data_IF_657341571707
#
_entry.id   IF_657341571707
#
_cell.length_a   1.000
_cell.length_b   1.000
_cell.length_c   1.000
_cell.angle_alpha   90.00
_cell.angle_beta   90.00
_cell.angle_gamma   90.00
#
_symmetry.space_group_name_H-M   'P 1'
#
loop_
_entity.id
_entity.type
_entity.pdbx_description
1 polymer ?
#
# COMPACT_ATOMS: atom_id res chain seq x y z
N UNK A 1 -28.59 -43.18 -25.80
CA UNK A 1 -27.51 -43.69 -25.53
C UNK A 1 -26.50 -42.98 -26.55
N UNK A 2 -26.20 -41.60 -25.46
CA UNK A 2 -25.25 -40.59 -26.21
C UNK A 2 -23.91 -39.93 -25.38
N UNK A 3 -23.64 -40.68 -24.46
CA UNK A 3 -22.66 -40.46 -23.36
C UNK A 3 -21.43 -40.95 -23.68
N UNK A 4 -21.33 -41.76 -24.58
CA UNK A 4 -19.89 -42.29 -25.01
C UNK A 4 -18.76 -41.48 -25.84
N UNK A 5 -19.22 -40.32 -26.77
CA UNK A 5 -18.60 -39.81 -27.87
C UNK A 5 -17.68 -38.30 -27.19
N UNK A 6 -18.16 -37.89 -26.03
CA UNK A 6 -17.18 -36.70 -25.50
C UNK A 6 -15.76 -36.94 -25.36
N UNK A 7 -15.55 -38.59 -24.22
CA UNK A 7 -14.25 -38.84 -24.31
C UNK A 7 -13.36 -39.09 -25.14
N UNK A 8 -14.10 -39.38 -25.85
CA UNK A 8 -12.98 -40.13 -27.09
C UNK A 8 -12.57 -38.40 -27.99
N UNK A 9 -13.42 -37.40 -27.94
CA UNK A 9 -13.35 -36.52 -28.45
C UNK A 9 -11.93 -35.60 -27.83
N UNK A 10 -12.48 -35.54 -26.74
CA UNK A 10 -11.65 -34.72 -25.48
C UNK A 10 -9.93 -35.89 -25.87
N UNK A 11 -10.19 -37.24 -26.22
CA UNK A 11 -8.78 -37.85 -26.07
C UNK A 11 -8.13 -37.40 -27.53
N UNK A 12 -8.74 -37.22 -28.59
CA UNK A 12 -8.24 -36.85 -29.91
C UNK A 12 -7.59 -35.48 -30.35
N UNK A 13 -8.33 -34.63 -29.54
CA UNK A 13 -8.13 -32.96 -29.59
C UNK A 13 -6.58 -33.01 -28.25
N UNK A 14 -6.45 -33.93 -27.59
CA UNK A 14 -5.27 -33.51 -26.68
C UNK A 14 -4.24 -34.41 -27.45
N UNK A 15 -4.44 -35.25 -27.94
CA UNK A 15 -3.68 -35.45 -29.10
C UNK A 15 -3.16 -35.07 -30.24
N UNK A 16 -3.99 -33.90 -31.11
CA UNK A 16 -4.02 -32.94 -31.80
C UNK A 16 -3.09 -31.84 -31.06
N UNK A 17 -3.18 -31.32 -29.61
CA UNK A 17 -2.49 -30.34 -29.02
C UNK A 17 -0.74 -31.03 -28.82
N UNK A 18 -0.69 -32.03 -28.53
CA UNK A 18 0.92 -32.89 -28.04
C UNK A 18 0.91 -32.71 -29.97
N UNK A 19 0.44 -33.19 -31.07
CA UNK A 19 1.15 -33.37 -32.25
C UNK A 19 1.81 -31.54 -32.69
N UNK A 20 1.09 -30.60 -32.34
CA UNK A 20 1.19 -29.22 -32.42
C UNK A 20 2.57 -28.91 -32.32
N UNK A 21 2.64 -29.37 -30.34
CA UNK A 21 3.90 -28.99 -29.45
C UNK A 21 5.15 -29.62 -30.18
N UNK A 22 5.07 -30.75 -30.61
CA UNK A 22 5.78 -31.91 -30.82
C UNK A 22 6.32 -31.15 -32.39
N UNK A 23 5.91 -30.48 -33.47
CA UNK A 23 5.33 -29.80 -34.23
C UNK A 23 6.56 -27.95 -34.48
N UNK A 24 5.93 -27.67 -33.09
CA UNK A 24 6.21 -26.38 -32.48
C UNK A 24 8.05 -26.31 -32.40
N UNK A 25 8.41 -27.64 -31.61
CA UNK A 25 9.69 -28.11 -31.13
C UNK A 25 10.70 -28.27 -32.02
N UNK A 26 10.15 -29.34 -32.83
CA UNK A 26 10.86 -29.79 -33.85
C UNK A 26 11.19 -29.46 -35.59
N UNK A 27 10.11 -28.87 -35.49
CA UNK A 27 9.40 -28.73 -36.75
C UNK A 27 9.11 -30.01 -37.56
N UNK A 28 7.96 -29.52 -38.47
CA UNK A 28 6.95 -30.54 -39.37
C UNK A 28 8.11 -31.96 -39.81
N UNK A 29 9.02 -31.59 -40.02
CA UNK A 29 9.67 -32.98 -40.88
C UNK A 29 10.82 -33.39 -39.50
N UNK A 30 11.10 -32.88 -38.50
CA UNK A 30 11.13 -33.71 -37.35
C UNK A 30 10.41 -34.55 -36.52
N UNK A 31 9.15 -34.15 -36.56
CA UNK A 31 8.08 -34.72 -35.55
C UNK A 31 7.57 -35.75 -36.59
N UNK A 32 7.79 -35.50 -38.04
CA UNK A 32 7.21 -36.43 -38.89
C UNK A 32 8.38 -38.06 -38.73
N UNK A 33 10.10 -37.96 -38.58
CA UNK A 33 10.68 -38.64 -38.64
C UNK A 33 10.72 -39.14 -36.89
N UNK A 34 10.23 -38.31 -35.79
CA UNK A 34 9.62 -38.78 -34.33
C UNK A 34 9.13 -39.49 -34.15
N UNK A 35 8.12 -39.60 -35.21
CA UNK A 35 7.00 -40.54 -34.92
C UNK A 35 6.85 -41.65 -36.14
N UNK A 36 7.65 -41.47 -36.85
CA UNK A 36 8.04 -43.15 -37.80
C UNK A 36 6.45 -42.69 -38.96
N UNK A 37 6.68 -42.05 -39.63
CA UNK A 37 5.29 -41.48 -40.15
C UNK A 37 5.41 -40.67 -41.59
N UNK A 38 5.09 -41.13 -42.47
CA UNK A 38 5.53 -39.58 -43.81
C UNK A 38 4.89 -38.25 -43.27
N UNK A 39 5.42 -37.15 -43.77
CA UNK A 39 5.33 -35.96 -43.76
C UNK A 39 4.18 -35.45 -44.18
N UNK A 40 3.45 -35.89 -45.36
CA UNK A 40 2.27 -36.22 -46.50
C UNK A 40 1.40 -35.97 -45.09
N UNK A 41 1.48 -37.38 -44.34
CA UNK A 41 0.67 -38.37 -43.23
C UNK A 41 0.16 -37.19 -42.26
N UNK A 42 1.14 -36.49 -41.50
CA UNK A 42 1.22 -35.62 -40.84
C UNK A 42 0.67 -33.79 -40.79
N UNK A 43 0.88 -33.34 -42.06
CA UNK A 43 0.33 -32.69 -42.89
C UNK A 43 -1.04 -32.75 -42.85
N UNK A 44 -1.78 -34.00 -43.63
CA UNK A 44 -3.25 -34.14 -43.28
C UNK A 44 -4.02 -34.74 -42.39
N UNK A 45 -3.44 -34.49 -41.39
CA UNK A 45 -3.87 -35.12 -40.25
C UNK A 45 -4.07 -33.09 -39.39
N UNK A 46 -3.09 -32.45 -39.68
CA UNK A 46 -3.30 -31.14 -39.21
C UNK A 46 -4.59 -30.34 -39.93
N UNK A 47 -4.38 -30.47 -41.33
CA UNK A 47 -5.52 -29.94 -42.40
C UNK A 47 -7.19 -30.33 -41.95
N UNK A 48 -7.14 -31.31 -41.58
CA UNK A 48 -8.28 -32.24 -41.75
C UNK A 48 -8.45 -31.99 -40.42
N UNK A 49 -7.78 -31.37 -39.55
CA UNK A 49 -8.08 -31.61 -38.09
C UNK A 49 -8.54 -32.67 -36.85
N UNK A 50 -8.16 -34.00 -38.14
CA UNK A 50 -8.45 -35.45 -37.67
C UNK A 50 -7.50 -36.28 -37.43
N UNK A 51 -6.96 -36.65 -36.86
CA UNK A 51 -5.79 -37.97 -36.58
C UNK A 51 -5.91 -38.81 -37.44
N UNK A 52 -5.21 -40.01 -38.26
CA UNK A 52 -5.26 -40.59 -38.80
C UNK A 52 -5.21 -41.98 -37.72
N UNK A 53 -4.96 -43.32 -37.90
CA UNK A 53 -5.04 -44.14 -36.82
C UNK A 53 -3.38 -44.49 -36.81
N UNK A 54 -2.81 -44.40 -37.43
CA UNK A 54 -1.35 -44.41 -37.73
C UNK A 54 -0.68 -43.29 -36.84
N UNK A 55 -1.10 -41.76 -36.94
CA UNK A 55 -0.19 -41.18 -35.79
C UNK A 55 -1.01 -41.10 -34.79
N UNK A 56 -1.80 -41.63 -34.72
CA UNK A 56 -2.80 -41.37 -33.50
C UNK A 56 -2.16 -43.04 -32.56
N UNK A 57 -1.45 -44.24 -33.22
CA UNK A 57 -0.91 -45.03 -32.99
C UNK A 57 0.69 -44.67 -32.79
N UNK A 58 1.32 -43.88 -33.40
CA UNK A 58 2.25 -43.23 -33.12
C UNK A 58 2.36 -42.42 -31.84
N UNK A 59 1.50 -41.59 -31.66
CA UNK A 59 1.47 -40.86 -30.48
C UNK A 59 1.74 -41.17 -29.11
N UNK A 60 0.46 -42.33 -29.23
CA UNK A 60 0.40 -43.02 -28.03
C UNK A 60 1.66 -44.20 -28.04
N UNK A 61 2.15 -45.06 -28.93
CA UNK A 61 3.81 -45.25 -28.49
C UNK A 61 5.06 -44.75 -28.00
N UNK A 62 4.72 -43.14 -28.64
CA UNK A 62 5.94 -42.33 -28.19
C UNK A 62 5.50 -41.94 -26.85
N UNK A 63 4.30 -42.22 -25.48
CA UNK A 63 4.65 -41.82 -24.86
C UNK A 63 3.71 -40.23 -24.65
N UNK A 64 2.58 -40.07 -24.88
CA UNK A 64 1.56 -39.11 -25.05
C UNK A 64 0.62 -39.92 -24.21
N UNK A 65 1.45 -40.18 -22.54
CA UNK A 65 1.09 -39.61 -21.70
C UNK A 65 0.26 -38.21 -21.26
N UNK A 66 -0.89 -37.92 -21.33
CA UNK A 66 -1.54 -36.92 -21.54
C UNK A 66 -1.12 -36.24 -19.84
N UNK A 67 -0.92 -37.14 -19.38
CA UNK A 67 0.07 -36.30 -17.38
C UNK A 67 1.12 -36.10 -18.12
N UNK A 68 2.01 -36.55 -18.51
CA UNK A 68 3.40 -36.00 -19.12
C UNK A 68 3.29 -34.70 -19.72
N UNK A 69 2.29 -34.42 -20.37
CA UNK A 69 2.32 -33.27 -21.10
C UNK A 69 1.43 -32.03 -20.34
N UNK A 70 0.28 -32.34 -19.36
CA UNK A 70 0.26 -31.72 -18.37
C UNK A 70 1.11 -31.32 -17.64
N UNK A 71 2.51 -32.20 -17.02
CA UNK A 71 3.50 -31.84 -16.08
C UNK A 71 4.41 -31.05 -16.83
N UNK A 72 4.52 -31.19 -18.07
CA UNK A 72 5.48 -30.27 -18.59
C UNK A 72 5.07 -28.56 -18.76
N UNK A 73 3.18 -28.60 -18.81
CA UNK A 73 2.61 -27.01 -19.68
C UNK A 73 2.77 -26.31 -17.92
N UNK A 74 2.77 -27.02 -16.80
CA UNK A 74 3.04 -26.88 -15.36
C UNK A 74 3.95 -26.46 -15.12
N UNK A 75 5.20 -27.46 -15.36
CA UNK A 75 6.38 -26.55 -15.18
C UNK A 75 6.65 -25.16 -16.24
N UNK A 76 6.33 -25.33 -17.50
CA UNK A 76 6.43 -24.24 -18.31
C UNK A 76 5.57 -22.76 -17.56
N UNK A 77 4.74 -23.19 -17.27
CA UNK A 77 3.82 -22.14 -15.90
C UNK A 77 4.31 -21.81 -15.21
N UNK A 78 5.20 -22.39 -14.24
CA UNK A 78 6.09 -22.06 -13.33
C UNK A 78 6.82 -21.45 -13.57
N UNK A 79 8.34 -21.75 -14.57
CA UNK A 79 8.67 -20.79 -14.99
C UNK A 79 8.53 -19.54 -15.58
N UNK A 80 7.61 -19.27 -16.70
CA UNK A 80 7.16 -17.92 -16.48
C UNK A 80 6.98 -17.10 -16.01
N UNK A 81 6.14 -17.90 -14.44
CA UNK A 81 5.88 -17.22 -13.05
C UNK A 81 7.48 -17.03 -12.43
N UNK A 82 8.60 -17.71 -12.36
CA UNK A 82 9.72 -17.73 -11.89
C UNK A 82 10.41 -16.07 -12.34
N UNK A 83 10.08 -15.99 -14.36
CA UNK A 83 10.99 -14.96 -14.67
C UNK A 83 9.95 -13.92 -14.43
N UNK A 84 8.71 -13.90 -14.01
CA UNK A 84 7.90 -12.68 -13.78
C UNK A 84 8.41 -12.03 -12.62
N UNK A 85 8.83 -13.26 -11.71
CA UNK A 85 9.15 -12.65 -10.62
C UNK A 85 10.10 -12.21 -9.96
N UNK A 86 11.23 -12.20 -10.83
CA UNK A 86 12.47 -12.14 -10.85
C UNK A 86 13.07 -10.80 -11.68
N UNK A 87 11.84 -10.70 -12.78
CA UNK A 87 11.73 -9.04 -12.93
C UNK A 87 11.10 -7.94 -12.43
N UNK A 88 10.07 -8.66 -11.39
CA UNK A 88 9.35 -8.05 -10.57
C UNK A 88 10.39 -7.42 -8.99
N UNK A 89 11.29 -8.66 -9.13
CA UNK A 89 12.19 -8.17 -8.43
C UNK A 89 13.18 -7.18 -7.97
N UNK A 90 13.63 -7.21 -9.80
CA UNK A 90 14.94 -6.49 -10.23
C UNK A 90 14.06 -4.85 -10.23
N UNK A 91 13.29 -4.99 -10.83
CA UNK A 91 12.00 -3.46 -10.94
C UNK A 91 11.86 -3.24 -9.59
N UNK A 92 12.15 -3.99 -8.27
CA UNK A 92 12.05 -3.52 -6.80
C UNK A 92 13.68 -2.71 -6.77
N UNK A 93 14.40 -3.55 -6.81
CA UNK A 93 15.94 -3.09 -6.62
C UNK A 93 16.61 -1.82 -7.07
N UNK A 94 15.87 -1.46 -8.41
CA UNK A 94 15.85 -0.11 -9.16
C UNK A 94 15.14 0.78 -8.13
N UNK A 95 13.85 0.42 -8.02
CA UNK A 95 13.22 1.09 -7.48
C UNK A 95 13.63 1.52 -5.72
N UNK A 96 14.41 0.84 -5.33
CA UNK A 96 14.87 0.82 -4.12
C UNK A 96 16.17 1.77 -3.93
N UNK A 97 17.08 1.74 -5.00
CA UNK A 97 18.49 2.92 -5.68
C UNK A 97 17.99 3.90 -5.62
N UNK A 98 17.17 4.47 -6.93
CA UNK A 98 16.15 5.52 -6.82
C UNK A 98 16.10 6.38 -5.96
N UNK A 99 15.24 5.52 -5.25
CA UNK A 99 15.03 6.30 -3.70
C UNK A 99 16.21 6.40 -2.80
N UNK A 100 17.49 5.35 -2.41
CA UNK A 100 18.27 5.83 -1.56
C UNK A 100 19.30 7.11 -2.40
N UNK A 101 18.99 7.21 -3.99
CA UNK A 101 19.75 8.60 -4.09
C UNK A 101 19.02 9.82 -3.59
N UNK A 102 17.67 9.92 -4.10
CA UNK A 102 16.74 10.89 -3.82
C UNK A 102 16.62 10.81 -2.04
N UNK A 103 17.15 10.08 -1.09
CA UNK A 103 17.42 10.64 0.18
C UNK A 103 18.70 11.03 0.58
N UNK A 104 19.83 10.74 -0.23
CA UNK A 104 21.13 10.91 -0.40
C UNK A 104 20.81 12.72 -0.82
N UNK A 105 20.21 13.15 -1.81
CA UNK A 105 19.95 14.38 -2.46
C UNK A 105 19.35 15.11 -1.22
N UNK A 106 18.32 14.73 -0.51
CA UNK A 106 17.72 15.26 0.87
C UNK A 106 18.54 15.57 1.92
N UNK A 107 19.45 14.37 2.38
CA UNK A 107 20.41 14.78 3.32
C UNK A 107 21.20 15.98 3.00
N UNK A 108 22.06 15.47 1.61
CA UNK A 108 22.93 17.03 1.12
C UNK A 108 22.40 18.31 1.58
N UNK A 109 20.81 18.37 0.75
CA UNK A 109 19.97 19.75 0.73
C UNK A 109 20.28 20.14 2.73
N UNK A 110 19.64 18.95 3.48
CA UNK A 110 19.23 19.41 4.91
C UNK A 110 20.86 19.88 5.50
N UNK A 111 22.18 19.46 5.42
CA UNK A 111 23.57 19.88 5.93
C UNK A 111 23.80 21.22 5.07
N UNK A 112 23.09 21.58 3.67
CA UNK A 112 23.47 22.75 3.22
C UNK A 112 22.86 23.76 4.51
N UNK A 113 21.53 23.25 4.67
CA UNK A 113 20.89 24.33 5.18
C UNK A 113 21.12 24.56 6.65
N UNK A 114 21.55 23.41 7.36
CA UNK A 114 21.87 23.69 8.77
C UNK A 114 23.57 24.43 8.48
N UNK A 115 24.63 24.42 7.38
CA UNK A 115 25.52 25.04 7.71
C UNK A 115 25.13 26.30 7.21
N UNK A 116 24.09 26.61 6.13
CA UNK A 116 23.76 28.14 6.00
C UNK A 116 22.74 28.63 7.91
N UNK A 117 22.39 28.12 8.49
CA UNK A 117 21.71 28.39 9.66
C UNK A 117 23.39 28.80 10.68
N UNK A 118 23.76 27.79 10.60
CA UNK A 118 25.52 27.94 11.47
C UNK A 118 26.14 29.64 11.41
N UNK A 119 26.21 29.38 10.16
CA UNK A 119 26.39 31.23 9.59
C UNK A 119 25.84 32.03 9.86
N UNK A 120 24.70 31.96 9.96
CA UNK A 120 23.74 33.52 10.62
C UNK A 120 24.02 33.24 11.96
N UNK A 121 23.81 32.79 12.79
CA UNK A 121 24.14 32.12 14.18
C UNK A 121 25.20 32.79 14.72
N UNK A 122 26.07 32.25 13.67
CA UNK A 122 27.60 32.82 14.13
C UNK A 122 27.90 34.86 13.75
N UNK A 123 26.89 35.12 12.77
CA UNK A 123 26.55 36.27 12.34
C UNK A 123 26.33 37.10 13.37
N UNK A 124 24.99 36.90 13.80
CA UNK A 124 24.09 37.28 15.24
C UNK A 124 25.40 37.45 16.57
N UNK A 125 25.78 36.49 16.66
CA UNK A 125 26.46 36.58 17.93
C UNK A 125 27.77 37.47 18.00
N UNK A 126 28.47 37.49 16.89
CA UNK A 126 29.62 38.94 16.22
C UNK A 126 29.09 39.85 16.41
N UNK A 127 27.58 40.17 15.83
CA UNK A 127 27.46 41.58 16.23
C UNK A 127 26.81 41.78 17.93
N UNK A 128 26.16 40.90 18.49
CA UNK A 128 25.97 40.88 20.15
C UNK A 128 27.39 40.98 20.71
N UNK A 129 28.35 40.08 20.66
CA UNK A 129 30.00 40.42 21.02
C UNK A 129 30.45 41.48 21.04
N UNK A 130 30.12 42.62 19.80
CA UNK A 130 30.67 43.72 19.10
C UNK A 130 29.69 44.80 20.28
N UNK A 131 28.91 44.80 20.63
CA UNK A 131 27.23 45.53 21.44
C UNK A 131 27.81 45.88 22.69
N UNK A 132 28.57 45.35 23.85
CA UNK A 132 28.30 45.58 24.36
C UNK A 132 29.59 46.64 24.80
N UNK A 133 28.79 48.06 24.57
CA UNK A 133 28.85 48.79 25.20
C UNK A 133 27.95 50.01 25.67
N UNK A 134 27.96 49.97 27.20
CA UNK A 134 27.16 51.26 27.80
C UNK A 134 25.84 51.09 27.61
N UNK A 135 25.04 50.30 28.98
CA UNK A 135 23.99 50.82 29.65
C UNK A 135 24.35 51.96 30.16
N UNK A 136 23.05 52.91 30.24
CA UNK A 136 22.55 53.81 31.15
C UNK A 136 21.35 53.46 32.12
N UNK A 137 21.58 53.40 33.77
CA UNK A 137 20.27 53.21 34.69
C UNK A 137 19.43 53.98 34.61
N UNK A 138 18.77 52.95 34.93
CA UNK A 138 17.12 53.85 34.97
C UNK A 138 16.94 53.83 36.58
N UNK A 139 16.35 54.64 37.79
CA UNK A 139 15.82 55.41 38.68
C UNK A 139 15.01 53.88 39.50
N UNK A 140 15.30 53.74 40.55
CA UNK A 140 14.32 52.91 41.08
C UNK A 140 13.02 53.22 41.45
N UNK A 141 12.10 52.38 41.80
CA UNK A 141 10.89 52.31 42.60
C UNK A 141 10.54 51.40 43.30
N UNK A 142 10.21 51.85 44.59
CA UNK A 142 10.04 50.92 45.41
C UNK A 142 8.61 50.08 45.35
N UNK A 143 8.55 48.89 46.37
CA UNK A 143 7.49 48.01 46.27
C UNK A 143 6.01 47.77 47.17
N UNK A 144 4.83 48.13 46.42
CA UNK A 144 3.80 48.35 47.20
C UNK A 144 3.10 47.27 47.58
N UNK A 145 2.96 46.50 49.00
CA UNK A 145 2.24 44.84 49.31
C UNK A 145 0.72 44.75 49.32
N UNK A 146 0.75 43.95 49.05
CA UNK A 146 -0.92 43.17 49.24
C UNK A 146 -1.50 41.73 48.95
N UNK A 147 -1.30 40.49 49.53
CA UNK A 147 -1.71 39.74 48.86
C UNK A 147 -3.46 39.51 49.65
N UNK A 148 -4.35 38.82 49.12
CA UNK A 148 -5.35 38.01 49.69
C UNK A 148 -5.47 36.66 48.70
N UNK A 149 -6.71 35.87 49.48
CA UNK A 149 -6.13 34.68 50.22
C UNK A 149 -6.62 33.38 49.22
N UNK A 150 -6.01 32.45 49.62
CA UNK A 150 -6.47 30.69 49.02
C UNK A 150 -7.95 30.11 49.73
N UNK A 151 -8.57 29.90 48.93
CA UNK A 151 -9.91 28.74 49.18
C UNK A 151 -10.01 27.83 48.04
N UNK A 152 -9.61 26.53 48.59
CA UNK A 152 -10.61 25.99 48.38
C UNK A 152 -10.89 25.20 46.93
N UNK A 153 -10.80 24.08 46.43
CA UNK A 153 -10.89 22.75 47.13
C UNK A 153 -10.63 21.65 46.02
N UNK A 154 -9.71 20.39 46.30
CA UNK A 154 -9.87 18.97 45.58
C UNK A 154 -11.12 18.53 45.78
N UNK A 155 -12.22 18.29 44.70
CA UNK A 155 -13.06 17.52 44.32
C UNK A 155 -12.82 16.02 44.61
N UNK A 156 -13.60 15.41 45.48
CA UNK A 156 -13.51 13.96 46.24
C UNK A 156 -14.40 13.00 44.92
N UNK A 157 -13.51 11.71 44.87
CA UNK A 157 -14.34 11.04 43.77
C UNK A 157 -15.92 10.61 44.31
N UNK A 158 -16.62 11.22 43.12
CA UNK A 158 -18.62 10.71 43.50
C UNK A 158 -18.00 9.03 43.05
N UNK A 159 -18.10 8.13 44.48
CA UNK A 159 -18.89 6.81 44.31
C UNK A 159 -20.22 7.03 44.32
N UNK A 160 -20.89 6.06 43.38
CA UNK A 160 -22.37 5.81 44.05
C UNK A 160 -22.84 6.45 42.22
N UNK A 161 -22.31 6.46 41.19
CA UNK A 161 -23.66 6.64 39.69
C UNK A 161 -23.88 4.71 39.71
N UNK A 162 -25.05 4.72 39.62
CA UNK A 162 -25.73 3.03 39.29
C UNK A 162 -25.27 3.56 37.69
N UNK A 163 -25.37 2.00 37.34
CA UNK A 163 -24.91 1.86 36.01
C UNK A 163 -25.41 2.54 34.84
N UNK A 164 -24.89 3.42 34.49
CA UNK A 164 -25.57 3.96 33.26
C UNK A 164 -25.90 3.06 32.10
N UNK A 165 -27.18 2.61 31.83
CA UNK A 165 -27.64 1.61 31.25
C UNK A 165 -26.55 1.93 29.70
N UNK A 166 -25.62 1.13 29.09
CA UNK A 166 -24.95 1.25 28.08
C UNK A 166 -26.01 1.66 27.07
N UNK A 167 -26.12 2.41 26.18
CA UNK A 167 -27.00 2.85 25.24
C UNK A 167 -26.67 1.72 23.84
N UNK A 168 -27.34 0.85 23.67
CA UNK A 168 -27.63 -0.08 23.07
C UNK A 168 -27.67 0.44 21.75
N UNK A 169 -26.24 0.71 21.21
CA UNK A 169 -26.01 0.61 19.72
C UNK A 169 -25.88 -0.61 19.20
N UNK A 170 -26.53 -0.35 17.60
CA UNK A 170 -26.73 -1.82 16.77
C UNK A 170 -25.42 -1.25 16.33
N UNK A 171 -24.69 -2.59 16.60
CA UNK A 171 -23.46 -2.72 15.78
C UNK A 171 -21.68 -2.10 16.48
N UNK A 172 -21.79 -2.03 17.65
CA UNK A 172 -20.78 -1.73 18.95
C UNK A 172 -19.08 -1.49 18.18
N UNK A 173 -19.02 -3.11 17.00
CA UNK A 173 -17.78 -2.96 16.14
C UNK A 173 -17.56 -1.65 15.06
N UNK A 174 -18.19 -1.30 14.99
CA UNK A 174 -17.93 -0.17 14.02
C UNK A 174 -17.69 1.03 13.87
N UNK A 175 -16.71 1.85 13.86
CA UNK A 175 -16.73 3.18 14.22
C UNK A 175 -17.16 4.11 13.49
N UNK A 176 -18.58 5.16 13.69
CA UNK A 176 -19.21 5.88 12.22
C UNK A 176 -18.30 7.23 12.69
N UNK A 177 -18.60 7.68 11.43
CA UNK A 177 -18.22 9.16 10.50
C UNK A 177 -18.25 10.75 12.13
N UNK A 178 -19.24 10.62 12.37
CA UNK A 178 -19.69 11.51 13.59
C UNK A 178 -20.18 11.08 14.45
N UNK A 179 -19.63 12.19 15.68
CA UNK A 179 -19.61 11.71 17.30
C UNK A 179 -21.08 11.69 17.07
N UNK A 180 -21.66 10.75 18.26
CA UNK A 180 -22.64 10.26 18.50
C UNK A 180 -22.64 10.83 19.93
N UNK A 181 -23.94 11.19 20.71
CA UNK A 181 -23.37 11.06 22.05
C UNK A 181 -23.41 9.79 23.02
N UNK A 182 -22.77 9.45 24.18
CA UNK A 182 -22.65 8.06 25.11
C UNK A 182 -21.40 7.18 23.72
N UNK A 183 -20.55 8.08 23.16
CA UNK A 183 -19.97 6.89 22.28
C UNK A 183 -18.59 7.04 23.55
N UNK A 184 -18.38 7.32 24.37
CA UNK A 184 -17.23 7.23 25.00
C UNK A 184 -17.85 5.97 25.87
N UNK A 185 -18.88 5.76 26.35
CA UNK A 185 -19.41 4.33 27.40
C UNK A 185 -19.82 3.27 25.91
N UNK A 186 -19.91 3.59 24.73
CA UNK A 186 -19.29 2.17 24.22
C UNK A 186 -17.73 2.30 23.86
N UNK A 187 -17.41 2.88 23.04
CA UNK A 187 -15.55 2.80 22.63
C UNK A 187 -14.76 2.51 24.12
N UNK A 188 -14.79 3.15 24.85
CA UNK A 188 -14.36 3.15 26.33
C UNK A 188 -13.15 4.04 25.81
N UNK A 189 -12.03 2.84 25.82
CA UNK A 189 -10.84 3.51 26.06
C UNK A 189 -10.11 3.72 24.27
N UNK A 190 -10.80 3.56 23.25
CA UNK A 190 -10.61 3.80 21.95
C UNK A 190 -11.48 4.97 21.62
N UNK A 191 -11.88 5.98 22.55
CA UNK A 191 -12.68 7.32 22.57
C UNK A 191 -11.94 8.36 21.68
N UNK A 192 -10.55 8.41 22.72
CA UNK A 192 -10.01 9.58 22.30
C UNK A 192 -9.39 9.03 20.82
N UNK A 193 -9.06 7.86 20.40
CA UNK A 193 -8.49 7.77 19.01
C UNK A 193 -9.40 7.52 17.74
N UNK A 194 -10.88 7.37 18.11
CA UNK A 194 -11.81 7.64 17.01
C UNK A 194 -11.79 9.28 17.10
N UNK A 195 -11.71 9.80 17.84
CA UNK A 195 -12.48 11.54 17.80
C UNK A 195 -10.93 12.02 17.09
N UNK A 196 -9.41 11.33 17.54
CA UNK A 196 -8.43 11.87 16.44
C UNK A 196 -8.86 11.41 15.20
N UNK A 197 -9.28 10.18 14.57
CA UNK A 197 -8.74 10.02 13.10
C UNK A 197 -10.10 10.73 12.35
N UNK A 198 -11.27 11.07 13.14
CA UNK A 198 -12.11 11.56 12.69
C UNK A 198 -11.47 13.19 12.08
N UNK A 199 -10.71 13.87 12.83
CA UNK A 199 -10.23 15.00 12.65
C UNK A 199 -9.66 15.29 11.84
N UNK A 200 -8.53 13.63 11.65
CA UNK A 200 -7.86 13.57 10.86
C UNK A 200 -8.61 13.53 9.17
N UNK A 201 -9.86 12.95 9.54
CA UNK A 201 -10.38 12.58 8.11
C UNK A 201 -11.19 13.87 7.49
N UNK A 202 -11.53 14.79 8.56
CA UNK A 202 -11.81 16.47 8.44
C UNK A 202 -10.81 17.25 7.38
N UNK A 203 -9.85 16.92 8.47
CA UNK A 203 -8.25 17.36 7.70
C UNK A 203 -7.92 16.88 5.94
N UNK A 204 -8.25 15.41 6.04
CA UNK A 204 -7.94 15.11 4.89
C UNK A 204 -8.71 15.50 3.69
N UNK A 205 -9.87 15.72 4.06
CA UNK A 205 -11.69 16.12 2.57
C UNK A 205 -11.34 17.51 2.58
N UNK A 206 -10.65 18.23 3.53
CA UNK A 206 -10.52 19.73 3.35
C UNK A 206 -9.73 20.36 1.82
N UNK A 207 -10.69 20.88 1.47
CA UNK A 207 -10.49 21.44 -0.24
C UNK A 207 -9.75 22.35 0.14
N UNK A 208 -9.30 23.41 0.68
CA UNK A 208 -8.42 24.22 1.14
C UNK A 208 -6.96 24.08 1.71
N UNK A 209 -6.88 22.64 2.31
CA UNK A 209 -5.62 22.49 2.49
C UNK A 209 -4.81 22.15 1.86
N UNK A 210 -3.08 22.15 2.01
CA UNK A 210 -2.07 21.85 0.72
C UNK A 210 -2.04 20.50 0.69
N UNK A 211 -1.72 20.03 -0.66
CA UNK A 211 -1.31 18.65 -0.96
C UNK A 211 -0.98 17.77 -0.08
N UNK A 212 0.33 18.43 0.41
CA UNK A 212 0.96 17.95 1.58
C UNK A 212 0.40 17.74 2.93
N UNK A 213 -0.15 18.42 3.28
CA UNK A 213 -1.30 18.81 4.60
C UNK A 213 -2.58 17.42 4.51
N UNK A 214 -3.20 17.38 2.87
CA UNK A 214 -3.90 16.37 2.98
C UNK A 214 -3.32 14.88 2.59
N UNK A 215 -2.29 15.22 2.51
CA UNK A 215 -1.15 13.83 2.67
C UNK A 215 -0.92 13.12 4.20
N UNK A 216 -0.46 14.10 4.70
CA UNK A 216 -0.12 13.90 5.95
C UNK A 216 -1.13 13.34 6.82
N UNK A 217 -2.37 14.43 7.01
CA UNK A 217 -3.79 13.94 7.64
C UNK A 217 -4.49 12.45 7.03
N UNK A 218 -4.23 11.79 5.45
CA UNK A 218 -4.50 11.02 5.55
C UNK A 218 -3.64 9.51 5.56
N UNK A 219 -1.66 9.49 5.98
CA UNK A 219 -0.98 8.89 6.97
C UNK A 219 -1.73 8.99 8.04
N UNK A 220 -1.71 9.98 9.12
CA UNK A 220 -2.26 10.14 10.46
C UNK A 220 -3.60 9.25 10.40
N UNK A 221 -4.29 9.61 9.52
CA UNK A 221 -5.66 8.46 9.80
C UNK A 221 -5.58 6.72 9.50
N UNK A 222 -4.46 6.72 8.18
CA UNK A 222 -4.04 5.20 8.03
C UNK A 222 -3.53 4.60 9.53
N UNK A 223 -2.89 5.45 9.84
CA UNK A 223 -2.15 4.79 11.40
C UNK A 223 -3.05 4.28 12.56
N UNK A 224 -3.84 5.81 12.08
CA UNK A 224 -4.91 5.82 13.75
C UNK A 224 -5.61 4.34 13.69
N UNK A 225 -6.37 4.18 12.07
CA UNK A 225 -6.87 2.95 11.20
C UNK A 225 -6.45 1.97 11.97
N UNK A 226 -4.98 1.41 11.63
CA UNK A 226 -4.79 0.33 12.31
C UNK A 226 -4.39 -0.23 13.75
N UNK A 227 -4.62 1.38 14.49
CA UNK A 227 -4.18 1.18 16.20
C UNK A 227 -5.86 0.42 16.32
N UNK A 228 -6.74 1.25 15.64
CA UNK A 228 -8.32 1.02 16.47
C UNK A 228 -8.28 -0.47 15.45
N UNK A 229 -7.95 -0.88 14.79
CA UNK A 229 -8.30 -2.41 13.85
C UNK A 229 -7.27 -3.22 14.74
N UNK A 230 -6.53 -2.99 15.53
CA UNK A 230 -5.41 -3.82 15.63
C UNK A 230 -5.73 -4.03 17.46
N UNK A 231 -5.33 -2.90 18.01
CA UNK A 231 -5.23 -2.81 19.28
C UNK A 231 -6.87 -2.90 19.93
N UNK A 232 -8.06 -2.17 19.40
CA UNK A 232 -9.34 -2.17 19.44
C UNK A 232 -10.44 -3.42 18.94
N UNK A 233 -9.93 -4.34 17.65
CA UNK A 233 -10.97 -5.04 17.24
C UNK A 233 -11.65 -4.10 16.15
N UNK A 234 -11.78 -2.41 16.57
CA UNK A 234 -12.86 -1.73 15.62
C UNK A 234 -12.25 -1.47 14.40
N UNK A 235 -13.79 -1.66 13.43
CA UNK A 235 -14.03 -1.48 11.96
C UNK A 235 -14.20 -0.03 12.19
N UNK A 236 -13.34 0.15 10.72
CA UNK A 236 -13.26 1.62 10.49
C UNK A 236 -14.50 1.81 8.89
N UNK A 237 -15.58 2.76 9.31
CA UNK A 237 -16.20 3.17 8.09
C UNK A 237 -15.78 3.58 6.64
N UNK A 238 -15.63 2.66 5.93
CA UNK A 238 -15.45 2.66 4.62
C UNK A 238 -16.67 3.55 3.89
N UNK A 239 -15.92 4.76 2.94
CA UNK A 239 -16.91 5.60 2.05
C UNK A 239 -17.44 4.91 1.21
N UNK A 240 -17.30 3.65 0.86
CA UNK A 240 -18.57 2.70 -0.20
C UNK A 240 -18.76 1.12 0.24
N UNK A 241 -19.61 0.88 1.21
CA UNK A 241 -19.74 -0.42 1.72
C UNK A 241 -20.37 -0.86 0.14
N UNK A 242 -20.74 -2.40 -0.18
CA UNK A 242 -21.41 -3.34 0.41
C UNK A 242 -20.54 -4.11 1.45
N UNK A 243 -20.93 -4.65 2.69
CA UNK A 243 -20.43 -5.20 4.04
C UNK A 243 -20.14 -6.93 3.60
N UNK A 244 -18.90 -7.01 3.12
CA UNK A 244 -18.35 -8.53 3.37
C UNK A 244 -18.22 -8.38 4.54
N UNK A 245 -18.69 -9.42 5.08
CA UNK A 245 -18.17 -10.20 6.61
C UNK A 245 -16.59 -10.48 6.75
N UNK A 246 -15.69 -10.43 5.81
CA UNK A 246 -14.26 -10.64 5.73
C UNK A 246 -13.84 -10.23 6.64
N UNK A 247 -12.76 -11.17 7.51
CA UNK A 247 -12.05 -11.28 8.83
C UNK A 247 -11.21 -9.87 8.82
N UNK A 248 -10.77 -9.96 10.05
CA UNK A 248 -10.07 -8.90 11.17
C UNK A 248 -8.64 -8.67 10.31
N UNK A 249 -8.38 -10.05 9.72
CA UNK A 249 -7.17 -10.27 8.94
C UNK A 249 -7.16 -8.95 7.71
N UNK A 250 -8.39 -9.36 7.33
CA UNK A 250 -7.87 -8.77 5.74
C UNK A 250 -8.31 -7.09 5.74
N UNK A 251 -8.87 -6.99 7.06
CA UNK A 251 -9.17 -5.32 7.52
C UNK A 251 -7.81 -4.88 7.76
N UNK A 252 -6.88 -5.61 8.71
CA UNK A 252 -5.42 -5.18 8.72
C UNK A 252 -4.60 -4.62 7.51
N UNK A 253 -4.68 -6.18 6.86
CA UNK A 253 -3.18 -5.91 5.57
C UNK A 253 -4.59 -4.95 4.60
N UNK A 254 -5.36 -4.92 4.67
CA UNK A 254 -6.31 -3.43 3.69
C UNK A 254 -6.07 -2.02 4.89
N UNK A 255 -5.66 -1.93 5.40
CA UNK A 255 -5.35 -0.33 5.84
C UNK A 255 -3.34 -0.54 6.39
N UNK A 256 -2.86 -1.44 6.24
CA UNK A 256 -1.43 -1.90 5.73
C UNK A 256 -1.25 -1.35 4.33
N UNK A 257 -1.72 -1.64 3.40
CA UNK A 257 -1.67 -1.06 2.35
C UNK A 257 -2.04 0.41 2.06
N UNK A 258 -3.15 0.51 2.58
CA UNK A 258 -3.21 2.26 2.46
C UNK A 258 -2.45 3.29 3.41
N UNK A 259 -2.16 2.29 4.00
CA UNK A 259 -0.81 3.77 4.74
C UNK A 259 0.19 3.46 4.11
N UNK A 260 1.15 2.34 3.45
CA UNK A 260 2.02 2.27 2.27
C UNK A 260 1.42 3.00 1.17
N UNK A 261 0.31 3.59 0.34
CA UNK A 261 -0.48 4.09 -0.43
C UNK A 261 0.12 5.59 0.02
N UNK A 262 -0.71 5.93 1.40
CA UNK A 262 -0.45 7.09 1.63
C UNK A 262 1.07 7.68 1.95
N UNK A 263 1.87 6.82 2.49
CA UNK A 263 3.05 7.33 2.38
C UNK A 263 3.78 7.83 1.25
N UNK A 264 3.53 7.01 0.37
CA UNK A 264 4.30 7.37 -1.03
C UNK A 264 3.64 8.73 -1.93
N UNK A 265 2.22 8.81 -1.25
CA UNK A 265 1.51 9.87 -1.83
C UNK A 265 2.46 11.27 -0.98
N UNK A 266 2.39 11.64 -0.34
CA UNK A 266 3.39 12.39 1.00
C UNK A 266 4.82 12.77 0.06
N UNK A 267 5.17 11.48 -0.05
CA UNK A 267 6.77 11.72 -0.40
C UNK A 267 6.14 12.53 -1.93
N UNK A 268 5.51 12.19 -2.94
CA UNK A 268 4.81 12.56 -3.77
C UNK A 268 5.02 14.03 -3.57
N UNK A 269 4.20 14.46 -2.87
CA UNK A 269 3.27 15.46 -2.82
C UNK A 269 4.29 16.61 -2.08
N UNK A 270 5.90 15.73 -1.53
CA UNK A 270 6.41 16.77 -1.53
C UNK A 270 7.50 16.91 -2.45
N UNK A 271 7.63 16.13 -3.47
CA UNK A 271 7.96 16.14 -4.52
C UNK A 271 8.18 17.17 -5.67
N UNK A 272 6.65 17.23 -5.32
CA UNK A 272 5.89 18.07 -6.16
C UNK A 272 6.03 19.67 -5.98
N UNK A 273 5.75 19.62 -4.83
CA UNK A 273 5.97 21.31 -4.19
C UNK A 273 7.31 21.61 -3.68
N UNK A 274 8.18 20.54 -3.69
CA UNK A 274 9.62 20.85 -4.39
C UNK A 274 9.75 21.74 -5.57
N UNK A 275 9.35 20.51 -6.81
CA UNK A 275 9.70 20.84 -8.26
C UNK A 275 8.48 22.41 -8.80
N UNK A 276 7.81 22.28 -8.38
CA UNK A 276 7.07 23.96 -8.12
C UNK A 276 7.64 24.96 -7.92
N UNK A 277 8.39 24.54 -6.75
CA UNK A 277 8.91 25.96 -6.14
C UNK A 277 10.43 26.37 -6.58
N UNK A 278 11.21 25.46 -7.53
CA UNK A 278 12.15 25.20 -8.35
C UNK A 278 11.71 26.02 -9.58
N UNK A 279 10.72 25.81 -10.17
CA UNK A 279 10.22 26.22 -11.71
C UNK A 279 9.80 27.82 -10.92
N UNK A 280 9.24 28.37 -10.35
CA UNK A 280 8.81 29.33 -9.44
C UNK A 280 9.52 30.32 -9.48
N UNK A 281 11.39 29.72 -8.48
CA UNK A 281 11.80 30.59 -8.65
C UNK A 281 13.09 31.01 -9.49
N UNK A 282 13.00 29.67 -10.67
CA UNK A 282 13.57 29.75 -11.70
C UNK A 282 12.83 30.95 -12.85
N UNK A 283 11.96 31.77 -12.40
CA UNK A 283 10.61 32.73 -13.29
C UNK A 283 11.79 33.69 -13.14
N UNK A 284 11.99 34.43 -11.74
CA UNK A 284 12.39 35.79 -11.01
C UNK A 284 13.50 35.87 -11.29
N UNK A 285 14.40 35.87 -12.18
CA UNK A 285 15.62 36.17 -12.33
C UNK A 285 15.79 36.72 -14.03
N UNK A 286 15.10 36.98 -14.65
CA UNK A 286 14.80 37.66 -15.96
C UNK A 286 14.34 39.31 -15.83
#
# INVERSE_FOLDING_TARGET
MDGSETPEREREQALLEHLRDLIDEAGQGGAARQLGVDRKTLWRALDSGRLTPTVTKALERRGANPEAARRRSRLGALERRTEALDKDVEGLDEAVEALREEFRTLADLQAEALRAWERRLSAVESRLGAGTVREPEPPATDPGAGPPPASQAPGQPVVGRAPVAMPRRPHPEFVTLRAEEGEELVYGEAAPVIAEWRRQRIAQLDEGASGVEQARARVRMCELGLVLASEYELKLPLDTFPVDTLRLRDERERCERALRRARRELVRAHCWRFLRRVLTLGVWRH
#
